data_IF_690393887011
#
_entry.id   IF_690393887011
#
_cell.length_a   1.000
_cell.length_b   1.000
_cell.length_c   1.000
_cell.angle_alpha   90.00
_cell.angle_beta   90.00
_cell.angle_gamma   90.00
#
_symmetry.space_group_name_H-M   'P 1'
#
loop_
_entity.id
_entity.type
_entity.pdbx_description
1 polymer ?
#
# COMPACT_ATOMS: atom_id res chain seq x y z
N UNK A 1 61.96 -12.25 1.84
CA UNK A 1 60.78 -11.06 3.20
C UNK A 1 60.49 -10.10 2.64
N UNK A 2 59.74 -9.41 3.62
CA UNK A 2 58.89 -8.35 2.91
C UNK A 2 57.20 -8.53 2.21
N UNK A 3 56.41 -8.59 3.08
CA UNK A 3 55.11 -8.18 2.72
C UNK A 3 54.45 -6.69 2.59
N UNK A 4 53.78 -6.77 2.00
CA UNK A 4 52.87 -5.54 1.71
C UNK A 4 51.56 -6.06 1.34
N UNK A 5 50.90 -6.34 2.62
CA UNK A 5 49.12 -6.44 2.41
C UNK A 5 48.70 -4.48 1.76
N UNK A 6 48.35 -4.33 0.97
CA UNK A 6 47.46 -3.06 0.58
C UNK A 6 46.06 -3.92 0.22
N UNK A 7 45.05 -3.62 1.12
CA UNK A 7 43.56 -3.72 0.94
C UNK A 7 43.25 -2.47 1.25
N UNK A 8 43.20 -1.73 -0.21
CA UNK A 8 42.26 -0.26 -0.15
C UNK A 8 40.94 -0.79 0.31
N UNK A 9 40.49 -0.41 1.26
CA UNK A 9 39.05 -0.42 1.45
C UNK A 9 38.10 0.69 1.09
N UNK A 10 37.44 0.11 -0.17
CA UNK A 10 36.48 0.50 -0.75
C UNK A 10 35.20 0.80 0.07
N UNK A 11 35.43 1.94 1.04
CA UNK A 11 34.20 2.85 1.82
C UNK A 11 33.21 3.00 0.31
N UNK A 12 32.56 2.05 -0.14
CA UNK A 12 30.88 2.21 -0.85
C UNK A 12 30.04 3.14 0.11
N UNK A 13 30.07 3.98 0.42
CA UNK A 13 29.21 4.81 0.64
C UNK A 13 27.91 5.00 -0.02
N UNK A 14 27.01 3.92 0.33
CA UNK A 14 25.55 4.08 -0.52
C UNK A 14 24.92 4.78 0.07
N UNK A 15 24.96 6.00 -0.29
CA UNK A 15 24.21 6.96 -0.13
C UNK A 15 22.80 6.55 -0.37
N UNK A 16 22.01 6.53 0.80
CA UNK A 16 20.68 6.04 0.42
C UNK A 16 19.86 7.08 0.27
N UNK A 17 19.58 6.80 -1.24
CA UNK A 17 18.14 7.05 -1.76
C UNK A 17 17.49 6.26 -1.16
N UNK A 18 16.62 6.06 0.34
CA UNK A 18 15.58 5.70 0.93
C UNK A 18 14.62 6.04 -0.03
N UNK A 19 14.44 5.87 -1.52
CA UNK A 19 12.96 6.15 -2.11
C UNK A 19 12.41 5.18 -1.17
N UNK A 20 10.92 6.10 -1.14
CA UNK A 20 9.74 4.93 0.08
C UNK A 20 9.18 4.27 -1.48
N UNK A 21 9.85 2.98 -1.55
CA UNK A 21 9.36 1.89 -2.53
C UNK A 21 8.55 1.11 -1.48
N UNK A 22 7.11 0.86 -2.10
CA UNK A 22 5.84 0.09 -1.46
C UNK A 22 6.61 -1.44 -1.90
N UNK A 23 5.55 -2.05 -1.64
CA UNK A 23 5.91 -3.70 -1.90
C UNK A 23 5.93 -3.92 -3.40
N UNK A 24 6.74 -4.46 -4.17
CA UNK A 24 6.75 -4.45 -5.47
C UNK A 24 6.35 -6.21 -6.21
N UNK A 25 5.73 -6.61 -5.07
CA UNK A 25 5.65 -8.18 -5.69
C UNK A 25 4.49 -8.32 -6.73
N UNK A 26 4.34 -9.07 -7.50
CA UNK A 26 3.07 -9.22 -8.38
C UNK A 26 1.88 -9.38 -7.97
N UNK A 27 1.52 -9.56 -6.62
CA UNK A 27 0.72 -9.40 -5.48
C UNK A 27 0.39 -8.25 -5.53
N UNK A 28 1.21 -7.22 -5.01
CA UNK A 28 0.78 -5.64 -5.01
C UNK A 28 0.45 -5.14 -5.74
N UNK A 29 0.92 -5.64 -6.99
CA UNK A 29 0.98 -5.02 -8.71
C UNK A 29 -0.52 -5.15 -8.86
N UNK A 30 -1.61 -6.46 -8.26
CA UNK A 30 -2.47 -6.94 -8.99
C UNK A 30 -2.93 -6.32 -7.92
N UNK A 31 -2.67 -5.79 -6.63
CA UNK A 31 -4.00 -5.10 -6.21
C UNK A 31 -3.66 -3.36 -6.23
N UNK A 32 -2.41 -2.81 -6.81
CA UNK A 32 -2.72 -1.63 -6.98
C UNK A 32 -3.35 -1.37 -8.66
N UNK A 33 -3.25 -2.55 -9.15
CA UNK A 33 -4.80 -1.86 -10.15
C UNK A 33 -6.02 -2.06 -9.88
N UNK A 34 -5.85 -3.16 -8.93
CA UNK A 34 -8.02 -3.10 -8.79
C UNK A 34 -8.48 -1.88 -7.58
N UNK A 35 -7.52 -1.40 -6.75
CA UNK A 35 -7.69 -0.34 -6.07
C UNK A 35 -7.45 1.23 -7.36
N UNK A 36 -6.82 1.17 -7.79
CA UNK A 36 -6.60 2.48 -8.84
C UNK A 36 -8.00 2.18 -9.75
N UNK A 37 -8.36 1.06 -10.14
CA UNK A 37 -10.18 0.91 -11.03
C UNK A 37 -11.07 1.12 -9.81
N UNK A 38 -11.05 0.57 -8.55
CA UNK A 38 -12.16 0.42 -7.90
C UNK A 38 -12.59 2.14 -6.77
N UNK A 39 -11.30 2.50 -6.68
CA UNK A 39 -11.75 3.79 -5.44
C UNK A 39 -11.29 4.70 -5.67
N UNK A 40 -12.17 5.69 -5.54
CA UNK A 40 -11.75 7.14 -5.68
C UNK A 40 -11.18 7.88 -4.39
N UNK A 41 -10.54 8.81 -4.49
CA UNK A 41 -10.17 9.22 -3.22
C UNK A 41 -10.59 10.68 -2.91
N UNK A 42 -11.53 10.86 -2.26
CA UNK A 42 -12.25 12.36 -1.65
C UNK A 42 -11.14 13.16 -0.75
N UNK A 43 -10.57 14.07 -1.34
CA UNK A 43 -9.61 15.00 0.10
C UNK A 43 -11.32 16.20 0.61
N UNK A 44 -11.20 16.13 1.73
CA UNK A 44 -11.76 17.34 2.16
C UNK A 44 -10.74 18.66 2.09
N UNK A 45 -10.83 19.48 0.97
CA UNK A 45 -10.22 20.82 0.90
C UNK A 45 -11.24 21.91 1.47
N UNK A 46 -11.40 22.35 2.70
CA UNK A 46 -12.49 23.19 3.22
C UNK A 46 -13.76 22.61 3.54
N UNK A 47 -13.81 21.44 3.62
CA UNK A 47 -14.96 20.75 4.50
C UNK A 47 -16.37 20.16 3.24
N UNK A 48 -15.92 20.23 1.99
CA UNK A 48 -16.74 19.81 0.94
C UNK A 48 -16.08 18.60 -0.04
N UNK A 49 -16.48 17.33 0.21
CA UNK A 49 -15.70 16.11 0.04
C UNK A 49 -16.25 16.11 -1.31
N UNK A 50 -17.32 16.02 -1.73
CA UNK A 50 -17.85 16.39 -3.15
C UNK A 50 -17.00 16.52 -4.32
N UNK A 51 -16.40 18.18 -4.05
CA UNK A 51 -15.82 19.00 -5.15
C UNK A 51 -14.26 18.46 -5.22
N UNK A 52 -14.09 17.46 -4.42
CA UNK A 52 -12.65 16.67 -4.74
C UNK A 52 -12.17 15.31 -5.15
N UNK A 53 -13.16 14.36 -5.33
CA UNK A 53 -13.67 13.78 -5.63
C UNK A 53 -12.70 13.36 -7.12
N UNK A 54 -11.49 12.58 -6.52
CA UNK A 54 -10.58 12.23 -7.79
C UNK A 54 -10.36 10.54 -8.06
N UNK A 55 -9.98 10.23 -9.37
CA UNK A 55 -9.68 8.78 -9.57
C UNK A 55 -8.91 8.75 -9.39
N UNK A 56 -7.93 7.56 -8.89
CA UNK A 56 -7.19 7.01 -8.28
C UNK A 56 -6.41 6.57 -9.60
N UNK A 57 -5.10 6.87 -10.29
CA UNK A 57 -4.37 7.14 -10.92
C UNK A 57 -3.47 5.78 -10.21
N UNK A 58 -2.37 5.09 -11.69
CA UNK A 58 -1.01 4.75 -11.27
C UNK A 58 -0.33 4.49 -10.07
N UNK A 59 -0.68 5.87 -9.60
CA UNK A 59 0.65 6.13 -8.27
C UNK A 59 -0.11 6.06 -7.11
N UNK A 60 -0.60 4.91 -6.83
CA UNK A 60 -0.61 3.98 -5.62
C UNK A 60 0.61 2.98 -5.57
N UNK A 61 0.60 3.30 -4.11
CA UNK A 61 1.71 2.27 -3.35
C UNK A 61 1.47 1.68 -2.03
N UNK A 62 1.25 -0.33 -2.73
CA UNK A 62 1.01 -0.73 -1.47
C UNK A 62 2.27 -0.89 -0.30
N UNK A 63 1.61 -0.27 0.75
CA UNK A 63 2.62 -0.59 1.74
C UNK A 63 2.56 -1.65 2.63
N UNK A 64 1.51 -2.09 2.69
CA UNK A 64 1.55 -4.02 3.20
C UNK A 64 0.43 -4.53 2.52
N UNK A 65 0.50 -5.78 2.92
CA UNK A 65 -0.89 -6.62 2.90
C UNK A 65 -0.52 -7.92 3.64
N UNK A 66 -1.82 -7.87 4.68
CA UNK A 66 -2.22 -8.65 5.38
C UNK A 66 -3.13 -9.88 5.31
N UNK A 67 -3.10 -11.11 5.38
CA UNK A 67 -4.37 -12.10 5.17
C UNK A 67 -4.76 -12.36 6.62
N UNK A 68 -6.20 -12.26 6.44
CA UNK A 68 -7.12 -12.46 7.53
C UNK A 68 -7.95 -13.41 7.28
N UNK A 69 -8.61 -13.79 8.20
CA UNK A 69 -9.52 -14.70 8.43
C UNK A 69 -10.91 -14.80 7.22
N UNK A 70 -11.50 -16.00 6.81
CA UNK A 70 -12.69 -15.49 6.25
C UNK A 70 -12.48 -15.15 4.97
N UNK A 71 -11.13 -15.48 4.14
CA UNK A 71 -10.78 -15.03 3.20
C UNK A 71 -10.42 -13.30 3.33
N UNK A 72 -10.56 -12.31 3.89
CA UNK A 72 -10.15 -10.86 3.53
C UNK A 72 -8.89 -11.01 3.59
N UNK A 73 -8.31 -9.60 2.65
CA UNK A 73 -7.48 -9.35 2.48
C UNK A 73 -6.83 -7.76 2.57
N UNK A 74 -6.20 -7.50 3.61
CA UNK A 74 -6.31 -6.11 4.08
C UNK A 74 -4.89 -5.49 3.35
N UNK A 75 -4.56 -4.35 2.54
CA UNK A 75 -4.07 -3.86 1.90
C UNK A 75 -3.68 -2.08 2.42
N UNK A 76 -2.29 -2.12 3.20
CA UNK A 76 -2.28 -0.63 3.32
C UNK A 76 -1.83 -0.27 1.86
N UNK A 77 -2.58 0.94 1.71
CA UNK A 77 -1.78 1.84 -0.11
C UNK A 77 -2.21 3.01 0.74
N UNK A 78 -1.00 3.61 -0.16
CA UNK A 78 -1.06 5.44 -0.81
C UNK A 78 -1.13 5.64 -1.88
N UNK A 79 -2.13 6.89 -1.84
CA UNK A 79 -2.00 7.24 -3.22
C UNK A 79 -2.46 8.70 -3.28
N UNK A 80 -1.59 9.68 -4.35
CA UNK A 80 -2.22 11.14 -4.17
C UNK A 80 -1.83 11.91 -2.44
N UNK A 81 -0.95 11.18 -1.72
CA UNK A 81 -0.82 11.84 -0.18
C UNK A 81 -1.51 10.96 0.53
N UNK A 82 -2.63 10.74 0.17
CA UNK A 82 -3.81 10.10 1.19
C UNK A 82 -3.18 8.46 1.64
N UNK A 83 -3.39 8.12 2.87
CA UNK A 83 -2.68 6.86 3.28
C UNK A 83 -4.05 6.05 3.67
N UNK A 84 -4.67 5.40 3.34
CA UNK A 84 -5.64 4.17 4.19
C UNK A 84 -5.59 2.36 3.45
N UNK A 85 -6.43 1.95 4.46
CA UNK A 85 -6.62 0.39 4.36
C UNK A 85 -7.91 0.28 3.03
N UNK A 86 -7.64 -0.93 2.30
CA UNK A 86 -8.55 -1.31 1.64
C UNK A 86 -8.61 -2.86 1.94
N UNK A 87 -9.76 -3.17 1.74
CA UNK A 87 -10.16 -4.88 1.86
C UNK A 87 -10.58 -5.39 0.70
N UNK A 88 -10.27 -6.76 0.59
CA UNK A 88 -10.57 -7.61 -0.30
C UNK A 88 -10.82 -8.85 0.44
N UNK A 89 -11.96 -9.25 -0.07
CA UNK A 89 -12.00 -10.43 0.24
C UNK A 89 -12.47 -11.32 -0.88
N UNK A 90 -11.39 -12.73 -0.79
CA UNK A 90 -10.82 -13.60 -2.01
C UNK A 90 -12.30 -14.46 -2.38
N UNK A 91 -12.83 -14.65 -1.46
CA UNK A 91 -13.65 -15.94 -1.45
C UNK A 91 -15.52 -15.59 -2.39
N UNK A 92 -15.35 -14.06 -1.70
CA UNK A 92 -16.89 -13.52 -2.57
C UNK A 92 -16.34 -12.13 -3.82
N UNK A 93 -14.98 -12.11 -3.47
CA UNK A 93 -14.86 -11.08 -4.51
C UNK A 93 -15.32 -9.96 -4.52
N UNK A 94 -16.01 -9.26 -2.98
CA UNK A 94 -16.10 -8.11 -2.14
C UNK A 94 -14.92 -7.04 -2.15
N UNK A 95 -14.83 -5.97 -2.58
CA UNK A 95 -13.79 -4.53 -2.25
C UNK A 95 -14.44 -3.89 -1.62
N UNK A 96 -13.66 -3.58 -0.49
CA UNK A 96 -14.30 -2.28 -0.30
C UNK A 96 -12.95 -1.15 -0.04
N UNK A 97 -13.28 -0.19 -0.35
CA UNK A 97 -11.80 1.13 0.18
C UNK A 97 -12.48 1.72 1.32
N UNK A 98 -11.26 1.78 2.09
CA UNK A 98 -11.39 2.67 3.27
C UNK A 98 -11.73 1.99 4.64
N UNK A 99 -11.03 2.06 5.32
CA UNK A 99 -11.34 1.50 6.72
C UNK A 99 -13.02 1.51 7.36
N UNK A 100 -12.85 2.95 7.32
CA UNK A 100 -14.73 3.70 7.29
C UNK A 100 -15.63 2.76 7.20
N UNK A 101 -15.86 2.47 5.73
CA UNK A 101 -16.15 1.63 4.85
C UNK A 101 -16.85 0.05 4.82
N UNK A 102 -15.47 -0.43 5.59
CA UNK A 102 -15.16 -1.27 6.40
C UNK A 102 -16.07 -1.53 7.61
N UNK A 103 -16.24 -0.88 8.57
CA UNK A 103 -16.34 -0.69 9.66
C UNK A 103 -17.77 -0.72 9.94
N UNK A 104 -18.45 0.13 9.28
CA UNK A 104 -19.85 0.68 8.81
C UNK A 104 -20.81 -0.76 8.54
N UNK A 105 -19.76 -1.48 7.77
CA UNK A 105 -20.63 -2.86 7.47
C UNK A 105 -20.79 -3.52 8.60
N UNK A 106 -20.17 -3.18 10.01
CA UNK A 106 -19.91 -4.32 10.82
C UNK A 106 -18.99 -5.40 10.72
N UNK A 107 -18.01 -4.88 9.57
CA UNK A 107 -16.77 -5.85 9.54
C UNK A 107 -15.70 -5.67 10.72
N UNK A 108 -15.11 -6.86 10.91
CA UNK A 108 -13.92 -6.54 11.28
C UNK A 108 -12.74 -7.61 10.38
N UNK A 109 -11.68 -7.24 10.77
CA UNK A 109 -10.50 -7.75 10.29
C UNK A 109 -9.82 -8.40 11.08
N UNK A 110 -9.81 -9.70 11.18
CA UNK A 110 -8.51 -10.57 11.94
C UNK A 110 -7.53 -11.18 11.35
N UNK A 111 -6.33 -10.91 11.25
CA UNK A 111 -5.07 -11.51 11.05
C UNK A 111 -5.51 -12.72 11.07
N UNK A 112 -4.18 -13.62 9.78
CA UNK A 112 -4.17 -15.21 10.22
C UNK A 112 -2.67 -14.76 11.59
N UNK A 113 -2.82 -16.18 12.32
CA UNK A 113 -2.24 -16.08 13.36
C UNK A 113 -1.37 -16.82 13.04
#
# INVERSE_FOLDING_TARGET
MQRMFALAALAAMVAGCQAHTGLMTPEAQQFKRLIAERCIVATSVGGNYEKDKRQIGEDVIINSIDHGKNGWIRMDATTKAVRGNMYLNSDTGLFICGAENFSDRGLTFEPLE
#
